data_IF_846366570468
#
_entry.id   IF_846366570468
#
_cell.length_a   1.000
_cell.length_b   1.000
_cell.length_c   1.000
_cell.angle_alpha   90.00
_cell.angle_beta   90.00
_cell.angle_gamma   90.00
#
_symmetry.space_group_name_H-M   'P 1'
#
loop_
_entity.id
_entity.type
_entity.pdbx_description
1 polymer ?
#
# COMPACT_ATOMS: atom_id res chain seq x y z
N UNK A 1 22.86 20.24 -12.13
CA UNK A 1 22.17 18.94 -11.70
C UNK A 1 22.66 17.44 -12.08
N UNK A 2 23.28 16.74 -11.23
CA UNK A 2 23.28 15.41 -12.23
C UNK A 2 21.99 14.85 -12.07
N UNK A 3 21.63 14.08 -12.99
CA UNK A 3 20.45 12.82 -13.15
C UNK A 3 20.57 12.08 -12.47
N UNK A 4 20.23 11.29 -11.80
CA UNK A 4 19.69 10.49 -10.63
C UNK A 4 19.84 9.03 -11.56
N UNK A 5 20.99 8.23 -11.36
CA UNK A 5 20.76 6.72 -11.90
C UNK A 5 19.97 6.08 -11.43
N UNK A 6 18.78 5.03 -11.27
CA UNK A 6 18.46 4.47 -11.25
C UNK A 6 18.56 3.14 -11.94
N UNK A 7 18.72 1.79 -10.99
CA UNK A 7 18.79 0.70 -11.24
C UNK A 7 18.15 0.04 -12.33
N UNK A 8 16.73 0.33 -12.08
CA UNK A 8 15.88 0.12 -13.42
C UNK A 8 15.64 1.24 -14.64
N UNK A 9 17.13 2.36 -15.13
CA UNK A 9 17.09 3.10 -15.63
C UNK A 9 17.64 3.01 -17.08
N UNK A 10 16.77 1.60 -17.58
CA UNK A 10 17.67 0.97 -18.84
C UNK A 10 16.53 -0.62 -19.26
N UNK A 11 16.66 -0.20 -20.54
CA UNK A 11 15.35 -0.56 -21.77
C UNK A 11 15.25 -2.12 -21.05
N UNK A 12 16.31 -3.01 -20.96
CA UNK A 12 16.40 -4.31 -20.65
C UNK A 12 16.63 -4.20 -18.58
N UNK A 13 16.53 -3.01 -18.28
CA UNK A 13 16.77 -3.17 -16.91
C UNK A 13 15.54 -3.56 -15.94
N UNK A 14 15.73 -4.29 -15.08
CA UNK A 14 14.57 -5.17 -13.95
C UNK A 14 14.49 -3.70 -12.88
N UNK A 15 12.85 -3.96 -11.87
CA UNK A 15 13.71 -3.24 -10.50
C UNK A 15 14.38 -3.89 -9.82
N UNK A 16 15.01 -3.40 -8.93
CA UNK A 16 15.51 -4.32 -7.76
C UNK A 16 14.69 -4.21 -6.58
N UNK A 17 14.47 -5.72 -6.81
CA UNK A 17 13.63 -6.20 -5.62
C UNK A 17 13.97 -6.56 -4.76
N UNK A 18 14.88 -6.42 -3.98
CA UNK A 18 15.76 -5.85 -2.75
C UNK A 18 15.39 -4.43 -2.05
N UNK A 19 15.36 -3.42 -2.72
CA UNK A 19 14.81 -1.80 -3.13
C UNK A 19 13.42 -1.56 -3.18
N UNK A 20 12.81 -2.31 -3.65
CA UNK A 20 11.22 -2.76 -3.69
C UNK A 20 10.95 -2.92 -1.90
N UNK A 21 11.69 -4.15 -1.66
CA UNK A 21 11.33 -4.64 -0.53
C UNK A 21 11.59 -3.63 0.73
N UNK A 22 12.73 -2.32 0.72
CA UNK A 22 12.80 -1.53 1.72
C UNK A 22 12.26 -0.28 1.25
N UNK A 23 11.78 0.02 0.00
CA UNK A 23 10.92 1.04 -0.28
C UNK A 23 9.43 1.08 0.76
N UNK A 24 8.83 -0.41 0.48
CA UNK A 24 7.46 -1.17 1.11
C UNK A 24 7.76 -0.89 2.97
N UNK A 25 8.90 -1.16 3.27
CA UNK A 25 8.98 -1.09 4.54
C UNK A 25 9.18 0.75 4.92
N UNK A 26 9.54 1.53 4.48
CA UNK A 26 9.29 2.84 4.59
C UNK A 26 7.67 3.28 4.28
N UNK A 27 7.51 2.98 3.39
CA UNK A 27 6.10 3.35 3.13
C UNK A 27 5.26 3.10 4.30
N UNK A 28 5.78 1.58 4.68
CA UNK A 28 4.62 1.21 6.22
C UNK A 28 5.01 2.43 7.34
N UNK A 29 6.26 2.67 7.72
CA UNK A 29 6.70 3.37 8.64
C UNK A 29 5.84 4.68 8.89
N UNK A 30 6.46 5.34 7.70
CA UNK A 30 6.67 6.91 7.38
C UNK A 30 5.20 7.58 6.97
N UNK A 31 4.96 6.76 5.19
CA UNK A 31 3.86 7.48 4.48
C UNK A 31 2.52 6.51 4.95
N UNK A 32 2.28 5.33 5.52
CA UNK A 32 0.51 4.64 5.55
C UNK A 32 0.12 5.25 6.71
N UNK A 33 0.66 6.32 7.28
CA UNK A 33 -0.36 7.01 8.13
C UNK A 33 -1.06 8.15 7.81
N UNK A 34 -0.78 8.81 6.47
CA UNK A 34 -0.89 9.82 5.62
C UNK A 34 -1.78 9.64 4.48
N UNK A 35 -1.00 8.07 3.62
CA UNK A 35 -1.00 8.41 2.58
C UNK A 35 -1.53 7.07 1.84
N UNK A 36 -2.65 6.67 1.11
CA UNK A 36 -3.46 5.68 0.56
C UNK A 36 -2.25 4.78 -0.46
N UNK A 37 -2.62 3.33 -0.24
CA UNK A 37 -2.07 2.60 -1.40
C UNK A 37 -3.15 1.69 -1.84
N UNK A 38 -4.28 2.60 -2.06
CA UNK A 38 -5.72 1.88 -2.65
C UNK A 38 -5.75 0.73 -3.64
N UNK A 39 -4.81 0.80 -4.54
CA UNK A 39 -4.63 -0.08 -5.95
C UNK A 39 -3.57 -1.00 -5.90
N UNK A 40 -3.28 -1.44 -4.60
CA UNK A 40 -1.97 -2.71 -4.29
C UNK A 40 -3.19 -3.05 -2.99
N UNK A 41 -2.92 -4.81 -2.95
CA UNK A 41 -3.51 -5.95 -2.13
C UNK A 41 -2.04 -6.84 -2.08
N UNK A 42 -2.27 -7.30 -0.41
CA UNK A 42 -0.95 -7.93 0.17
C UNK A 42 -0.30 -8.98 -0.81
N UNK A 43 -1.52 -9.74 -1.79
CA UNK A 43 -1.07 -10.99 -2.96
C UNK A 43 -0.13 -10.22 -3.82
N UNK A 44 0.03 -8.75 -4.08
CA UNK A 44 0.89 -8.07 -5.39
C UNK A 44 1.78 -8.24 -4.74
N UNK A 45 2.68 -8.24 -3.58
CA UNK A 45 3.62 -8.44 -2.80
C UNK A 45 4.39 -10.01 -2.92
N UNK A 46 3.48 -11.01 -3.20
CA UNK A 46 4.32 -11.96 -3.07
C UNK A 46 5.21 -12.50 -4.36
N UNK A 47 6.23 -12.72 -4.57
CA UNK A 47 7.09 -13.02 -5.13
C UNK A 47 7.75 -12.10 -6.14
N UNK A 48 7.32 -10.70 -5.35
CA UNK A 48 8.03 -9.91 -5.92
C UNK A 48 8.96 -9.22 -4.70
N UNK A 49 8.12 -8.77 -3.60
CA UNK A 49 9.65 -8.41 -2.45
C UNK A 49 9.33 -8.77 -1.20
N UNK A 50 8.39 -10.10 -1.03
CA UNK A 50 8.02 -11.02 0.22
C UNK A 50 7.31 -12.48 -0.18
N UNK A 51 8.18 -13.50 0.43
CA UNK A 51 7.82 -14.36 0.25
C UNK A 51 5.90 -14.84 0.79
N UNK A 52 5.27 -15.63 0.11
CA UNK A 52 3.36 -15.91 1.27
C UNK A 52 3.20 -15.98 2.47
N UNK A 53 4.52 -16.44 2.87
CA UNK A 53 4.18 -16.73 4.65
C UNK A 53 4.51 -15.40 5.41
N UNK A 54 5.64 -14.39 4.77
CA UNK A 54 5.87 -13.20 5.33
C UNK A 54 4.54 -12.64 5.02
N UNK A 55 4.25 -12.26 3.65
CA UNK A 55 3.00 -11.58 3.48
C UNK A 55 1.56 -11.89 4.15
N UNK A 56 1.52 -13.45 4.23
CA UNK A 56 0.49 -13.43 5.52
C UNK A 56 0.41 -12.99 6.68
N UNK A 57 1.63 -13.34 7.40
CA UNK A 57 2.00 -12.93 8.45
C UNK A 57 1.56 -11.06 8.80
N UNK A 58 2.08 -10.54 7.78
CA UNK A 58 2.04 -9.22 7.88
C UNK A 58 0.85 -8.64 7.47
N UNK A 59 -0.02 -9.05 6.20
CA UNK A 59 -1.84 -8.78 6.01
C UNK A 59 -2.95 -9.59 7.43
N UNK A 60 -2.29 -10.27 7.99
CA UNK A 60 -3.05 -10.74 9.45
C UNK A 60 -2.92 -9.90 10.71
N UNK A 61 -2.07 -8.94 10.93
CA UNK A 61 -1.23 -7.90 11.90
C UNK A 61 -2.40 -6.62 11.62
N UNK A 62 -2.80 -7.07 10.74
CA UNK A 62 -4.30 -5.46 10.40
C UNK A 62 -5.63 -6.43 10.55
N UNK A 63 -6.48 -5.44 11.05
CA UNK A 63 -7.94 -5.53 11.32
C UNK A 63 -8.71 -5.70 10.26
N UNK A 64 -9.61 -5.71 9.42
CA UNK A 64 -10.90 -5.64 8.15
C UNK A 64 -12.09 -6.01 8.73
N UNK A 65 -12.73 -5.32 8.95
CA UNK A 65 -14.13 -5.16 8.73
C UNK A 65 -14.48 -5.74 7.43
N UNK A 66 -15.43 -6.66 7.64
CA UNK A 66 -15.66 -7.50 7.18
C UNK A 66 -17.62 -8.27 7.40
N UNK A 67 -18.26 -8.77 6.02
CA UNK A 67 -20.09 -9.08 6.61
C UNK A 67 -20.61 -8.66 5.03
N UNK A 68 -21.79 -8.14 5.71
CA UNK A 68 -23.01 -9.00 6.72
C UNK A 68 -22.67 -10.64 7.44
N UNK A 69 -22.92 -10.91 8.43
CA UNK A 69 -22.61 -12.30 9.28
C UNK A 69 -24.39 -12.62 9.17
N UNK A 70 -24.67 -13.84 9.48
CA UNK A 70 -25.80 -14.62 9.32
C UNK A 70 -27.09 -13.96 10.34
N UNK A 71 -26.52 -12.74 11.08
CA UNK A 71 -27.87 -12.29 11.86
C UNK A 71 -27.62 -10.53 10.92
N UNK A 72 -26.89 -10.84 10.55
CA UNK A 72 -27.04 -9.33 9.63
C UNK A 72 -25.59 -8.48 9.94
N UNK A 73 -24.88 -8.62 11.10
CA UNK A 73 -23.83 -7.80 11.53
C UNK A 73 -22.52 -8.01 11.15
N UNK A 74 -21.95 -6.65 11.28
CA UNK A 74 -20.37 -6.42 10.29
C UNK A 74 -19.61 -7.06 11.16
N UNK A 75 -18.55 -7.25 11.23
CA UNK A 75 -17.52 -8.08 12.12
C UNK A 75 -15.89 -7.65 11.77
N UNK A 76 -15.35 -7.89 12.48
CA UNK A 76 -13.78 -7.84 12.15
C UNK A 76 -13.13 -9.24 12.27
N UNK A 77 -12.10 -9.43 11.29
CA UNK A 77 -11.03 -10.42 11.15
C UNK A 77 -9.96 -10.16 11.01
N UNK A 78 -9.01 -10.74 11.16
CA UNK A 78 -7.18 -10.59 10.54
C UNK A 78 -7.49 -10.46 9.19
N UNK A 79 -6.69 -9.89 8.30
CA UNK A 79 -6.59 -9.61 7.41
C UNK A 79 -5.94 -10.66 6.81
N UNK A 80 -6.09 -10.80 4.98
CA UNK A 80 -5.94 -12.27 4.04
C UNK A 80 -5.29 -11.65 3.31
N UNK A 81 -4.23 -12.22 1.99
CA UNK A 81 -3.98 -11.70 1.18
C UNK A 81 -4.29 -10.76 0.05
N UNK A 82 -5.75 -11.35 -0.30
CA UNK A 82 -6.52 -10.45 -0.93
C UNK A 82 -6.86 -9.24 -0.42
N UNK A 83 -6.57 -9.13 0.71
CA UNK A 83 -6.87 -7.28 1.11
C UNK A 83 -6.21 -6.70 0.79
N UNK A 84 -6.60 -5.07 0.36
CA UNK A 84 -5.81 -3.56 0.21
C UNK A 84 -5.39 -3.68 1.03
N UNK A 85 -4.17 -2.55 1.28
CA UNK A 85 -3.55 -1.83 2.35
C UNK A 85 -4.81 -1.05 2.61
N UNK A 86 -4.39 -1.06 4.27
CA UNK A 86 -5.79 0.12 5.06
C UNK A 86 -6.13 1.39 4.72
N UNK A 87 -7.50 1.63 4.55
CA UNK A 87 -6.96 3.34 4.36
C UNK A 87 -6.57 4.33 5.74
N UNK A 88 -5.64 5.57 5.87
CA UNK A 88 -5.58 6.14 6.95
C UNK A 88 -6.43 7.17 7.13
N UNK A 89 -7.24 7.36 6.43
CA UNK A 89 -8.97 7.78 6.99
C UNK A 89 -10.58 7.39 6.52
N UNK A 90 -11.38 7.28 7.17
CA UNK A 90 -12.89 6.80 6.40
C UNK A 90 -13.04 7.62 5.39
N UNK A 91 -12.97 8.71 4.95
CA UNK A 91 -13.24 9.44 4.03
C UNK A 91 -12.15 10.56 3.48
N UNK A 92 -12.99 11.16 2.41
CA UNK A 92 -11.89 12.31 1.92
C UNK A 92 -11.84 13.80 3.20
N UNK A 93 -13.13 14.06 3.87
CA UNK A 93 -13.61 14.69 4.72
C UNK A 93 -12.59 14.84 5.88
N UNK A 94 -12.60 13.65 6.23
CA UNK A 94 -11.51 13.65 7.50
C UNK A 94 -9.88 13.78 7.55
N UNK A 95 -9.39 13.16 5.82
CA UNK A 95 -8.33 13.87 5.53
C UNK A 95 -8.10 14.81 5.62
N UNK A 96 -8.82 15.70 4.82
CA UNK A 96 -8.86 17.05 4.65
C UNK A 96 -8.74 17.87 6.33
N UNK A 97 -9.27 17.12 6.64
CA UNK A 97 -9.67 18.28 7.73
C UNK A 97 -8.20 18.02 8.97
N UNK A 98 -7.73 16.63 8.72
CA UNK A 98 -6.25 16.41 9.38
C UNK A 98 -5.30 16.59 8.73
N UNK A 99 -4.83 17.09 7.68
CA UNK A 99 -3.68 17.18 6.72
C UNK A 99 -3.74 18.26 5.38
N UNK A 100 -5.20 19.08 5.57
CA UNK A 100 -5.82 20.28 4.65
C UNK A 100 -5.36 19.95 3.21
N UNK A 101 -5.35 18.46 3.18
CA UNK A 101 -5.44 17.51 1.78
C UNK A 101 -6.51 16.15 1.33
N UNK A 102 -6.78 16.29 0.91
CA UNK A 102 -7.17 15.15 0.22
C UNK A 102 -6.88 13.93 0.21
N UNK A 103 -8.06 12.61 0.67
CA UNK A 103 -7.39 11.28 0.45
C UNK A 103 -7.02 11.00 -0.53
N UNK A 104 -7.06 11.29 -1.55
CA UNK A 104 -7.23 11.08 -2.91
C UNK A 104 -5.40 11.46 -3.40
N UNK A 105 -4.56 11.66 -2.06
CA UNK A 105 -3.01 11.49 -2.79
C UNK A 105 -2.56 10.24 -2.20
N UNK A 106 -2.90 8.98 -3.27
CA UNK A 106 -2.80 7.87 -3.78
C UNK A 106 -1.31 7.76 -4.06
N UNK A 107 -0.53 7.48 -3.59
CA UNK A 107 1.28 6.90 -3.85
C UNK A 107 1.27 5.92 -4.85
N UNK A 108 0.06 5.14 -5.64
CA UNK A 108 -0.39 3.66 -6.55
C UNK A 108 0.31 4.32 -7.73
N UNK A 109 0.06 5.68 -7.91
CA UNK A 109 0.60 6.58 -9.31
C UNK A 109 0.82 7.17 -9.51
N UNK A 110 1.68 7.82 -8.33
CA UNK A 110 2.36 9.16 -7.67
C UNK A 110 3.36 9.63 -9.26
N UNK A 111 4.25 8.20 -9.61
CA UNK A 111 5.29 8.46 -10.08
C UNK A 111 4.91 8.10 -11.73
N UNK A 112 3.92 8.28 -12.13
CA UNK A 112 3.39 8.36 -13.41
C UNK A 112 3.07 9.79 -13.76
N UNK A 113 2.25 10.58 -12.92
CA UNK A 113 1.61 12.19 -12.63
C UNK A 113 3.16 12.66 -12.87
N UNK A 114 4.49 12.38 -12.20
CA UNK A 114 5.58 12.98 -12.54
C UNK A 114 6.66 13.36 -13.71
N UNK A 115 5.62 12.04 -14.72
CA UNK A 115 6.63 11.51 -15.82
C UNK A 115 5.86 12.61 -16.72
N UNK A 116 4.62 12.66 -16.79
CA UNK A 116 4.01 13.24 -18.15
C UNK A 116 4.39 15.16 -17.96
#
# INVERSE_FOLDING_TARGET
MSKLSLASRGILSSYDHASIRRGHRVYQQVCASCHLMGLISYRDLVGVAYTEEETKAMAAEIEVVDGPNDEGEMFTRPGKLSDRFPQPYPNEQAARFANGTPQWSELCIFSFDWLS
#
